data_IF_590051206025
#
_entry.id   IF_590051206025
#
_cell.length_a   1.000
_cell.length_b   1.000
_cell.length_c   1.000
_cell.angle_alpha   90.00
_cell.angle_beta   90.00
_cell.angle_gamma   90.00
#
_symmetry.space_group_name_H-M   'P 1'
#
loop_
_entity.id
_entity.type
_entity.pdbx_description
1 polymer ?
#
# COMPACT_ATOMS: atom_id res chain seq x y z
N UNK A 1 -37.27 22.30 11.13
CA UNK A 1 -36.63 21.22 11.37
C UNK A 1 -35.41 21.07 11.07
N UNK A 2 -34.09 21.95 11.93
CA UNK A 2 -32.97 21.85 11.51
C UNK A 2 -32.15 20.02 10.94
N UNK A 3 -31.51 20.04 9.99
CA UNK A 3 -30.79 18.58 10.36
C UNK A 3 -29.99 18.64 11.24
N UNK A 4 -29.99 17.57 12.26
CA UNK A 4 -28.88 17.24 13.58
C UNK A 4 -27.78 16.96 13.19
N UNK A 5 -26.32 17.52 13.50
CA UNK A 5 -25.35 17.72 13.53
C UNK A 5 -24.73 16.17 13.29
N UNK A 6 -25.09 15.67 12.70
CA UNK A 6 -24.46 13.75 12.49
C UNK A 6 -22.53 13.94 12.15
N UNK A 7 -22.47 14.42 10.99
CA UNK A 7 -21.28 15.00 11.45
C UNK A 7 -20.12 15.43 12.45
N UNK A 8 -20.79 16.11 13.29
CA UNK A 8 -19.79 16.80 14.17
C UNK A 8 -19.62 15.48 15.25
N UNK A 9 -20.44 14.82 15.82
CA UNK A 9 -20.70 13.98 16.43
C UNK A 9 -19.21 12.80 16.12
N UNK A 10 -19.38 12.06 15.01
CA UNK A 10 -18.84 11.56 14.28
C UNK A 10 -17.42 11.68 14.59
N UNK A 11 -16.60 13.02 13.77
CA UNK A 11 -15.71 13.61 13.97
C UNK A 11 -14.68 13.66 15.31
N UNK A 12 -15.67 14.08 16.11
CA UNK A 12 -15.45 13.92 17.99
C UNK A 12 -15.16 12.80 18.40
N UNK A 13 -15.73 11.58 18.32
CA UNK A 13 -15.42 10.42 18.51
C UNK A 13 -14.36 9.84 17.65
N UNK A 14 -13.84 10.14 16.35
CA UNK A 14 -12.59 9.58 15.93
C UNK A 14 -11.43 10.82 16.78
N UNK A 15 -11.62 12.00 17.02
CA UNK A 15 -10.97 11.98 18.16
C UNK A 15 -10.42 11.96 19.11
N UNK A 16 -11.26 11.44 20.16
CA UNK A 16 -11.79 11.06 21.12
C UNK A 16 -10.73 9.82 21.02
N UNK A 17 -11.13 8.74 20.11
CA UNK A 17 -10.39 7.37 20.13
C UNK A 17 -9.20 7.28 19.57
N UNK A 18 -8.75 8.35 18.96
CA UNK A 18 -7.20 8.81 18.53
C UNK A 18 -6.86 9.57 19.54
N UNK A 19 -7.18 9.99 20.61
CA UNK A 19 -6.47 10.43 22.14
C UNK A 19 -6.08 9.47 22.83
N UNK A 20 -7.61 8.75 23.16
CA UNK A 20 -7.32 7.33 23.88
C UNK A 20 -6.26 6.66 23.63
N UNK A 21 -6.26 6.40 22.17
CA UNK A 21 -5.21 4.98 21.34
C UNK A 21 -3.52 6.16 22.03
N UNK A 22 -3.18 7.49 21.79
CA UNK A 22 -2.34 7.96 22.30
C UNK A 22 -2.11 7.81 24.01
N UNK A 23 -2.82 7.96 24.58
CA UNK A 23 -2.76 7.74 26.07
C UNK A 23 -2.24 6.26 26.49
N UNK A 24 -3.10 5.42 25.93
CA UNK A 24 -2.46 3.61 25.90
C UNK A 24 -1.03 3.18 25.21
N UNK A 25 -0.39 4.19 24.27
CA UNK A 25 0.77 4.10 23.72
C UNK A 25 1.41 4.98 24.55
N UNK A 26 1.33 5.99 25.45
CA UNK A 26 2.14 6.39 26.38
C UNK A 26 2.47 5.93 27.41
N UNK A 27 0.70 5.62 28.39
CA UNK A 27 1.04 4.05 29.85
C UNK A 27 2.19 3.16 28.72
N UNK A 28 2.09 2.28 28.00
CA UNK A 28 2.86 1.18 27.71
C UNK A 28 4.55 1.34 27.68
N UNK A 29 4.90 3.01 26.67
CA UNK A 29 6.29 2.83 26.60
C UNK A 29 6.75 3.78 28.02
N UNK A 30 6.16 4.82 28.77
CA UNK A 30 6.37 5.24 29.94
C UNK A 30 5.62 4.96 31.40
N UNK A 31 4.43 4.34 31.03
CA UNK A 31 4.27 3.93 32.61
C UNK A 31 3.22 4.78 33.27
N UNK A 32 3.13 5.58 32.21
CA UNK A 32 1.75 6.63 32.74
C UNK A 32 0.94 7.14 31.60
N UNK A 33 -0.41 7.04 31.59
CA UNK A 33 -1.55 7.75 30.50
C UNK A 33 -2.40 8.94 31.29
N UNK A 34 -1.53 10.24 30.84
CA UNK A 34 -1.85 11.57 31.03
C UNK A 34 -2.83 12.04 29.59
N UNK A 35 -4.27 12.30 29.84
CA UNK A 35 -5.16 12.60 28.39
C UNK A 35 -4.89 13.73 28.25
N UNK A 36 -4.58 15.23 29.30
CA UNK A 36 -4.05 16.60 28.88
C UNK A 36 -2.81 16.25 27.79
N UNK A 37 -1.82 15.55 28.20
CA UNK A 37 -0.61 15.17 27.74
C UNK A 37 -0.64 14.71 26.18
N UNK A 38 -1.44 13.55 26.20
CA UNK A 38 -2.17 13.12 25.06
C UNK A 38 -2.75 13.83 23.97
N UNK A 39 -3.97 14.84 24.50
CA UNK A 39 -4.41 15.92 23.44
C UNK A 39 -3.60 16.39 22.87
N UNK A 40 -2.61 17.33 24.19
CA UNK A 40 -1.19 18.20 23.53
C UNK A 40 -0.52 17.31 22.41
N UNK A 41 0.30 16.21 22.72
CA UNK A 41 0.66 15.09 21.50
C UNK A 41 -0.25 15.35 20.31
N UNK A 42 -1.28 14.72 20.22
CA UNK A 42 -2.38 15.03 19.31
C UNK A 42 -1.97 15.91 18.38
N UNK A 43 -2.22 17.04 19.00
CA UNK A 43 -2.27 18.37 18.28
C UNK A 43 -1.22 18.77 18.02
N UNK A 44 0.23 18.94 18.51
CA UNK A 44 1.63 18.67 17.69
C UNK A 44 1.76 18.03 16.59
N UNK A 45 1.78 16.95 16.23
CA UNK A 45 1.62 15.93 15.47
C UNK A 45 1.00 16.06 14.50
N UNK A 46 -0.62 16.80 14.65
CA UNK A 46 -1.13 17.00 13.40
C UNK A 46 -0.85 18.41 12.87
N UNK A 47 0.14 19.11 13.12
CA UNK A 47 0.48 20.45 12.27
C UNK A 47 2.06 19.93 11.70
N UNK A 48 2.59 18.74 11.89
CA UNK A 48 4.17 18.11 11.04
C UNK A 48 3.87 17.33 9.91
N UNK A 49 4.53 17.14 9.11
CA UNK A 49 4.29 16.32 8.28
C UNK A 49 4.80 15.22 8.03
N UNK A 50 6.31 15.56 8.79
CA UNK A 50 7.59 14.59 9.11
C UNK A 50 8.08 14.25 10.18
N UNK A 51 8.67 13.15 9.98
CA UNK A 51 8.99 12.79 12.24
C UNK A 51 9.87 13.78 12.85
N UNK A 52 11.30 14.00 11.98
CA UNK A 52 12.18 15.02 11.79
C UNK A 52 11.04 16.19 12.56
N UNK A 53 10.07 17.08 12.22
CA UNK A 53 9.61 17.99 12.51
C UNK A 53 8.54 17.84 14.11
N UNK A 54 8.07 16.65 13.83
CA UNK A 54 7.40 16.27 15.19
C UNK A 54 8.09 16.07 16.19
N UNK A 55 9.83 15.67 16.18
CA UNK A 55 10.39 15.01 17.04
C UNK A 55 11.46 16.91 17.65
N UNK A 56 11.52 17.63 16.37
CA UNK A 56 12.32 19.26 17.04
C UNK A 56 10.60 19.69 17.70
N UNK A 57 10.01 19.68 17.29
CA UNK A 57 8.61 20.26 18.29
C UNK A 57 7.95 19.60 20.08
N UNK A 58 8.85 18.06 20.05
CA UNK A 58 8.42 17.82 21.27
C UNK A 58 9.98 18.17 22.10
N UNK A 59 10.89 18.03 21.48
CA UNK A 59 12.32 18.71 22.01
C UNK A 59 12.13 20.26 22.74
N UNK A 60 11.51 21.37 21.72
CA UNK A 60 11.15 22.49 21.99
C UNK A 60 10.19 22.78 22.92
N UNK A 61 9.69 21.68 23.34
CA UNK A 61 8.49 21.41 24.70
C UNK A 61 8.97 20.54 25.60
N UNK A 62 10.19 19.99 25.42
CA UNK A 62 10.95 19.49 26.91
C UNK A 62 10.49 17.96 26.73
N UNK A 63 10.19 17.40 25.74
CA UNK A 63 9.94 15.96 25.57
C UNK A 63 11.27 15.44 24.96
N UNK A 64 11.85 14.55 25.33
CA UNK A 64 13.01 13.62 24.34
C UNK A 64 12.20 12.23 24.56
N UNK A 65 12.31 11.70 23.42
CA UNK A 65 11.75 10.23 23.22
C UNK A 65 12.67 9.88 22.22
N UNK A 66 12.88 8.38 22.22
CA UNK A 66 13.30 7.31 21.40
C UNK A 66 12.78 7.53 20.03
N UNK A 67 13.67 8.05 18.93
CA UNK A 67 13.26 7.93 17.41
C UNK A 67 11.95 6.88 17.36
N UNK A 68 12.16 5.71 17.16
CA UNK A 68 10.64 4.53 17.16
C UNK A 68 9.70 5.25 17.54
N UNK A 69 9.50 5.81 18.87
CA UNK A 69 8.46 6.29 19.50
C UNK A 69 7.36 7.27 18.93
N UNK A 70 8.50 8.40 18.99
CA UNK A 70 8.10 9.24 17.76
C UNK A 70 7.41 9.12 16.57
N UNK A 71 8.04 8.57 15.49
CA UNK A 71 7.69 7.82 14.55
C UNK A 71 6.22 6.72 14.73
N UNK A 72 5.98 6.24 16.11
CA UNK A 72 4.75 5.28 16.37
C UNK A 72 3.67 6.23 16.56
N UNK A 73 3.79 7.36 16.95
CA UNK A 73 3.04 8.37 18.10
C UNK A 73 2.80 9.25 16.43
N UNK A 74 3.24 9.79 15.44
CA UNK A 74 3.46 10.13 14.70
C UNK A 74 2.69 9.57 13.63
N UNK A 75 2.77 8.54 13.20
CA UNK A 75 1.62 7.49 12.51
C UNK A 75 0.89 7.05 12.81
N UNK A 76 0.20 6.89 14.10
CA UNK A 76 -1.23 6.95 14.99
C UNK A 76 -2.03 8.10 14.81
N UNK A 77 -1.53 9.02 15.32
CA UNK A 77 -2.00 10.55 14.85
C UNK A 77 -2.26 10.64 12.78
N UNK A 78 -1.29 10.33 12.19
CA UNK A 78 -1.73 10.52 10.71
C UNK A 78 -2.55 9.72 10.35
N UNK A 79 -3.02 8.21 10.95
CA UNK A 79 -3.90 7.13 10.75
C UNK A 79 -5.41 8.10 10.54
N UNK A 80 -5.33 8.80 11.59
CA UNK A 80 -6.80 9.70 11.95
C UNK A 80 -7.19 10.53 11.62
N UNK A 81 -6.02 11.25 11.67
CA UNK A 81 -6.34 13.06 11.20
C UNK A 81 -4.80 13.37 10.32
N UNK A 82 -5.17 12.85 8.73
CA UNK A 82 -4.02 13.26 8.23
C UNK A 82 -3.36 14.50 7.90
N UNK A 83 -2.15 14.84 7.69
CA UNK A 83 -1.73 15.96 7.82
C UNK A 83 -2.40 16.86 6.39
N UNK A 84 -2.63 18.65 7.85
CA UNK A 84 -3.06 19.36 6.65
C UNK A 84 -2.70 19.91 5.20
N UNK A 85 -3.36 19.97 3.88
CA UNK A 85 -2.60 19.98 3.32
C UNK A 85 -2.54 21.71 3.10
N UNK A 86 -1.13 22.31 3.41
CA UNK A 86 -0.87 23.12 3.13
C UNK A 86 -1.65 24.12 2.06
N UNK A 87 -2.53 25.16 2.19
CA UNK A 87 -3.22 25.43 0.75
C UNK A 87 -1.86 26.30 0.36
N UNK A 88 -1.32 26.10 -1.05
CA UNK A 88 -0.94 26.48 -1.70
C UNK A 88 -1.74 28.14 -1.85
N UNK A 89 -0.69 28.90 -1.31
CA UNK A 89 -1.11 30.13 -2.01
C UNK A 89 -1.32 30.48 -3.61
N UNK A 90 -3.08 30.64 -3.98
CA UNK A 90 -2.98 31.02 -5.37
C UNK A 90 -2.51 32.03 -5.78
N UNK A 91 -1.51 31.51 -7.03
CA UNK A 91 -0.46 32.07 -7.65
C UNK A 91 -0.57 31.60 -9.40
N UNK A 92 -1.82 32.48 -9.95
CA UNK A 92 -2.55 32.05 -11.41
C UNK A 92 -1.43 31.68 -12.21
N UNK A 93 -1.17 30.38 -12.55
CA UNK A 93 -0.57 30.63 -14.20
C UNK A 93 -1.53 29.14 -14.89
N UNK A 94 -2.07 30.16 -16.30
CA UNK A 94 -2.42 28.88 -17.13
C UNK A 94 -1.55 27.84 -17.49
N UNK A 95 -2.24 26.39 -18.03
CA UNK A 95 -1.49 25.69 -18.51
C UNK A 95 -0.29 24.61 -18.25
N UNK A 96 -0.71 23.59 -17.81
CA UNK A 96 -0.13 22.41 -18.33
C UNK A 96 -0.79 21.12 -17.44
N UNK A 97 -0.06 20.09 -18.34
CA UNK A 97 -0.88 18.82 -16.78
C UNK A 97 0.06 18.61 -15.76
N UNK A 98 -0.70 18.14 -15.00
CA UNK A 98 0.33 18.02 -13.56
C UNK A 98 1.73 17.29 -13.78
N UNK A 99 2.72 17.66 -13.82
CA UNK A 99 3.89 16.67 -13.46
C UNK A 99 3.96 15.69 -11.58
N UNK A 100 3.04 15.66 -11.19
CA UNK A 100 3.27 14.89 -10.08
C UNK A 100 2.99 13.26 -9.63
N UNK A 101 3.27 12.79 -10.18
CA UNK A 101 3.47 11.43 -10.61
C UNK A 101 4.56 10.46 -11.17
N UNK A 102 5.59 11.04 -10.98
CA UNK A 102 7.01 10.01 -11.60
C UNK A 102 7.53 9.49 -10.95
N UNK A 103 7.16 9.11 -9.88
CA UNK A 103 6.95 7.74 -9.13
C UNK A 103 6.26 6.34 -9.61
N UNK A 104 5.68 6.78 -10.19
CA UNK A 104 4.70 5.57 -10.69
C UNK A 104 3.45 5.94 -12.01
N UNK A 105 4.44 5.83 -13.15
CA UNK A 105 3.61 6.37 -14.35
C UNK A 105 2.74 5.03 -14.33
N UNK A 106 3.17 3.75 -14.31
CA UNK A 106 2.04 2.59 -14.45
C UNK A 106 0.77 2.84 -14.08
N UNK A 107 0.99 3.65 -12.91
CA UNK A 107 -0.30 3.80 -11.80
C UNK A 107 -1.28 4.92 -11.99
N UNK A 108 -0.64 6.11 -13.41
CA UNK A 108 -1.30 7.19 -13.49
C UNK A 108 -2.66 6.96 -14.17
N UNK A 109 -2.77 5.99 -14.79
CA UNK A 109 -3.97 5.33 -15.72
C UNK A 109 -5.21 5.05 -14.74
N UNK A 110 -6.19 6.26 -15.21
CA UNK A 110 -7.96 6.49 -14.11
C UNK A 110 -8.43 4.80 -14.68
N UNK A 111 -9.13 4.44 -13.74
CA UNK A 111 -9.82 2.86 -14.24
C UNK A 111 -11.05 3.57 -14.82
N UNK A 112 -10.97 2.66 -16.03
CA UNK A 112 -12.32 2.84 -16.97
C UNK A 112 -12.96 1.18 -16.85
N UNK A 113 -14.19 1.23 -17.01
CA UNK A 113 -14.95 0.34 -17.11
C UNK A 113 -14.95 -0.75 -18.20
N UNK A 114 -14.29 -0.26 -19.17
CA UNK A 114 -13.97 -0.89 -20.98
C UNK A 114 -12.84 -1.15 -20.76
N UNK A 115 -11.68 -0.42 -20.05
CA UNK A 115 -10.16 -0.97 -19.64
C UNK A 115 -10.13 -2.22 -18.57
N UNK A 116 -10.94 -2.43 -17.50
CA UNK A 116 -10.78 -3.45 -17.04
C UNK A 116 -11.53 -4.88 -17.35
N UNK A 117 -12.86 -4.50 -18.61
CA UNK A 117 -12.68 -5.70 -19.37
C UNK A 117 -11.75 -6.54 -20.63
N UNK A 118 -10.80 -5.32 -20.81
CA UNK A 118 -9.92 -5.95 -21.51
C UNK A 118 -8.36 -6.55 -20.65
N UNK A 119 -8.43 -5.80 -19.45
CA UNK A 119 -7.30 -6.69 -18.58
C UNK A 119 -8.28 -8.16 -18.30
N UNK A 120 -9.25 -8.29 -17.41
CA UNK A 120 -10.33 -9.39 -17.40
C UNK A 120 -9.69 -10.39 -18.88
N UNK A 121 -10.10 -9.92 -19.50
CA UNK A 121 -9.98 -10.90 -21.09
C UNK A 121 -7.98 -11.17 -21.12
N UNK A 122 -7.19 -10.99 -21.17
CA UNK A 122 -5.91 -10.87 -21.19
C UNK A 122 -5.63 -11.18 -20.13
N UNK A 123 -6.21 -11.00 -18.94
CA UNK A 123 -5.59 -12.20 -17.71
C UNK A 123 -6.30 -13.75 -17.70
N UNK A 124 -7.74 -13.94 -18.98
CA UNK A 124 -8.10 -15.63 -19.17
C UNK A 124 -7.25 -16.02 -20.35
N UNK A 125 -6.92 -14.65 -21.30
CA UNK A 125 -6.79 -15.66 -22.22
C UNK A 125 -4.97 -16.42 -21.82
N UNK A 126 -4.23 -15.26 -20.95
CA UNK A 126 -2.89 -16.10 -20.52
C UNK A 126 -3.43 -17.37 -19.50
N UNK A 127 -4.21 -17.25 -18.72
CA UNK A 127 -4.20 -18.55 -18.03
C UNK A 127 -4.46 -19.87 -19.24
N UNK A 128 -5.44 -19.34 -19.78
CA UNK A 128 -5.35 -20.62 -21.00
C UNK A 128 -4.33 -20.92 -21.87
N UNK A 129 -3.51 -20.11 -22.19
CA UNK A 129 -2.45 -20.46 -22.58
C UNK A 129 -1.27 -20.95 -21.70
N UNK A 130 -1.34 -20.95 -20.48
CA UNK A 130 -0.78 -21.53 -19.29
C UNK A 130 -0.53 -22.99 -19.08
N UNK A 131 -2.05 -22.63 -19.61
CA UNK A 131 -2.73 -24.35 -19.18
C UNK A 131 -2.82 -25.11 -20.90
N UNK A 132 -2.30 -24.29 -21.61
CA UNK A 132 -2.02 -25.19 -23.59
C UNK A 132 -0.54 -25.81 -23.25
N UNK A 133 0.48 -24.45 -23.03
CA UNK A 133 1.68 -25.37 -22.78
C UNK A 133 1.84 -26.21 -21.50
N UNK A 134 0.93 -26.42 -20.66
CA UNK A 134 1.11 -27.39 -19.54
C UNK A 134 0.41 -28.85 -19.93
N UNK A 135 -0.35 -28.65 -20.60
CA UNK A 135 -1.15 -29.91 -21.98
C UNK A 135 -0.39 -29.92 -23.06
N UNK A 136 0.78 -30.43 -22.43
CA UNK A 136 1.43 -30.80 -24.26
C UNK A 136 0.95 -31.62 -24.61
N UNK A 137 0.36 -32.27 -25.87
CA UNK A 137 -0.07 -33.36 -26.02
C UNK A 137 0.91 -34.59 -25.88
N UNK A 138 1.19 -35.98 -25.34
CA UNK A 138 1.86 -37.17 -25.59
C UNK A 138 1.13 -37.93 -26.59
N UNK A 139 0.91 -37.31 -28.02
CA UNK A 139 0.74 -38.51 -28.82
C UNK A 139 1.39 -37.33 -30.11
N UNK A 140 2.62 -38.71 -30.95
CA UNK A 140 2.09 -38.99 -32.58
C UNK A 140 3.80 -39.56 -31.98
N UNK A 141 4.15 -40.93 -32.36
CA UNK A 141 5.02 -41.41 -32.26
C UNK A 141 4.70 -42.68 -33.00
N UNK A 142 3.62 -43.06 -33.74
CA UNK A 142 3.12 -44.15 -34.06
C UNK A 142 3.55 -44.15 -35.93
N UNK A 143 4.28 -45.25 -36.08
CA UNK A 143 4.78 -45.62 -37.49
C UNK A 143 5.88 -44.62 -38.23
N UNK A 144 7.29 -45.32 -38.11
CA UNK A 144 7.94 -45.61 -38.90
C UNK A 144 9.30 -46.90 -38.56
N UNK A 145 8.96 -47.90 -37.85
CA UNK A 145 9.68 -48.80 -37.94
C UNK A 145 9.29 -50.45 -38.46
N UNK A 146 8.70 -50.24 -39.23
CA UNK A 146 8.72 -51.46 -39.97
C UNK A 146 9.65 -50.93 -41.25
N UNK A 147 10.82 -52.15 -41.98
CA UNK A 147 11.37 -52.39 -42.50
C UNK A 147 12.57 -52.10 -42.44
N UNK A 148 13.57 -52.86 -42.03
CA UNK A 148 15.07 -53.21 -42.18
C UNK A 148 15.47 -54.56 -41.71
N UNK A 149 14.71 -55.23 -42.44
CA UNK A 149 15.47 -56.57 -42.93
C UNK A 149 16.86 -56.23 -43.15
N UNK A 150 18.07 -57.29 -42.50
CA UNK A 150 19.11 -57.80 -43.31
C UNK A 150 20.38 -58.25 -42.25
N UNK A 151 20.35 -59.44 -41.83
CA UNK A 151 21.41 -60.34 -41.84
C UNK A 151 23.32 -59.24 -41.37
N UNK A 152 23.32 -60.08 -40.27
CA UNK A 152 24.81 -60.61 -39.84
C UNK A 152 24.81 -61.69 -39.56
N UNK A 153 24.97 -62.94 -39.11
CA UNK A 153 25.38 -63.62 -38.47
C UNK A 153 26.88 -62.92 -38.62
N UNK A 154 27.47 -63.48 -36.75
CA UNK A 154 28.71 -63.98 -36.97
C UNK A 154 28.96 -64.29 -34.86
N UNK A 155 28.73 -65.57 -34.54
CA UNK A 155 29.53 -66.44 -34.53
C UNK A 155 30.60 -65.14 -33.29
N UNK A 156 31.17 -65.74 -31.72
CA UNK A 156 32.17 -65.97 -31.44
C UNK A 156 31.80 -66.58 -29.69
N UNK A 157 32.14 -67.41 -29.34
CA UNK A 157 32.15 -67.77 -28.09
C UNK A 157 33.21 -67.18 -27.30
N UNK A 158 33.24 -67.36 -25.65
CA UNK A 158 33.41 -68.30 -24.85
C UNK A 158 32.44 -68.62 -23.64
#
# INVERSE_FOLDING_TARGET
>A
MAPAPKDDGLKKLEYLSLVSKVCSELETHLGFGDKVLAEFITELGRDCEIVDEFDAKLKENGAEMPDYFVRTLLTIIHAILPPKPKSEKESNKESAPDDKNTKYTALVIADNRDRAKEIEREIELEAQERRRDREEPLEEDRHRARDRDRGRDRDRDR
#
